data_IF_072867675487
#
_entry.id   IF_072867675487
#
_cell.length_a   1.000
_cell.length_b   1.000
_cell.length_c   1.000
_cell.angle_alpha   90.00
_cell.angle_beta   90.00
_cell.angle_gamma   90.00
#
_symmetry.space_group_name_H-M   'P 1'
#
loop_
_entity.id
_entity.type
_entity.pdbx_description
1 polymer ?
#
# COMPACT_ATOMS: atom_id res chain seq x y z
N UNK A 1 37.59 -11.48 -16.75
CA UNK A 1 37.05 -12.90 -16.87
C UNK A 1 35.86 -13.12 -17.27
N UNK A 2 35.46 -14.20 -18.31
CA UNK A 2 34.87 -14.77 -19.32
C UNK A 2 32.90 -14.59 -18.87
N UNK A 3 33.06 -13.95 -19.89
CA UNK A 3 31.44 -14.42 -20.33
C UNK A 3 31.23 -15.21 -19.68
N UNK A 4 30.00 -16.03 -18.94
CA UNK A 4 29.02 -16.40 -18.97
C UNK A 4 27.57 -16.09 -19.73
N UNK A 5 27.25 -16.19 -21.08
CA UNK A 5 25.97 -16.12 -21.68
C UNK A 5 25.17 -17.42 -21.41
N UNK A 6 23.96 -16.80 -20.74
CA UNK A 6 22.79 -17.98 -19.94
C UNK A 6 22.67 -18.56 -21.35
N UNK A 7 22.83 -19.69 -21.11
CA UNK A 7 22.10 -20.62 -22.95
C UNK A 7 21.25 -20.90 -22.28
N UNK A 8 20.00 -20.87 -23.43
CA UNK A 8 18.69 -20.91 -22.92
C UNK A 8 18.26 -22.74 -22.22
N UNK A 9 17.63 -22.84 -21.18
CA UNK A 9 17.77 -23.79 -20.67
C UNK A 9 16.68 -24.32 -21.47
N UNK A 10 16.46 -25.88 -21.90
CA UNK A 10 15.75 -26.58 -22.49
C UNK A 10 14.54 -26.73 -21.75
N UNK A 11 13.25 -26.57 -22.55
CA UNK A 11 12.34 -26.35 -21.67
C UNK A 11 12.05 -27.25 -21.10
N UNK A 12 11.88 -27.67 -19.96
CA UNK A 12 11.76 -28.89 -18.85
C UNK A 12 10.06 -28.83 -18.32
N UNK A 13 9.77 -29.73 -18.43
CA UNK A 13 7.97 -29.96 -18.15
C UNK A 13 8.33 -29.64 -16.08
N UNK A 14 7.02 -28.46 -16.28
CA UNK A 14 6.55 -27.89 -15.09
C UNK A 14 6.87 -29.18 -14.11
N UNK A 15 6.99 -29.01 -12.52
CA UNK A 15 6.90 -30.14 -11.35
C UNK A 15 5.51 -30.47 -11.39
N UNK A 16 5.37 -31.53 -10.44
CA UNK A 16 4.04 -32.13 -10.21
C UNK A 16 3.49 -31.37 -9.38
N UNK A 17 4.00 -30.64 -8.43
CA UNK A 17 3.53 -29.14 -7.55
C UNK A 17 2.50 -28.02 -8.39
N UNK A 18 2.94 -27.72 -9.49
CA UNK A 18 2.46 -27.11 -10.44
C UNK A 18 1.71 -27.23 -11.06
N UNK A 19 1.65 -28.70 -11.89
CA UNK A 19 0.82 -29.11 -13.21
C UNK A 19 -0.59 -29.49 -12.60
N UNK A 20 -0.90 -30.33 -10.70
CA UNK A 20 -1.40 -30.79 -10.01
C UNK A 20 -2.94 -29.42 -9.93
N UNK A 21 -2.12 -28.50 -9.91
CA UNK A 21 -3.11 -27.34 -10.04
C UNK A 21 -3.89 -27.17 -10.76
N UNK A 22 -3.00 -26.54 -12.06
CA UNK A 22 -2.99 -26.69 -13.32
C UNK A 22 -4.53 -27.69 -13.78
N UNK A 23 -4.02 -28.84 -14.15
CA UNK A 23 -5.23 -29.89 -14.30
C UNK A 23 -6.46 -29.61 -13.65
N UNK A 24 -5.88 -29.77 -12.06
CA UNK A 24 -7.35 -29.78 -11.59
C UNK A 24 -8.21 -28.39 -12.06
N UNK A 25 -7.67 -27.10 -12.17
CA UNK A 25 -8.51 -26.41 -12.86
C UNK A 25 -8.80 -26.42 -14.24
N UNK A 26 -7.91 -26.87 -15.32
CA UNK A 26 -8.06 -27.24 -16.45
C UNK A 26 -9.59 -28.44 -16.57
N UNK A 27 -9.69 -29.05 -15.74
CA UNK A 27 -10.96 -30.07 -15.87
C UNK A 27 -11.83 -29.52 -15.06
N UNK A 28 -12.10 -28.81 -14.39
CA UNK A 28 -13.15 -27.96 -13.83
C UNK A 28 -14.02 -27.01 -14.47
N UNK A 29 -12.63 -26.14 -14.99
CA UNK A 29 -12.85 -25.46 -16.19
C UNK A 29 -13.65 -25.95 -17.61
N UNK A 30 -13.19 -26.98 -18.09
CA UNK A 30 -14.03 -28.30 -18.91
C UNK A 30 -15.49 -28.59 -18.54
N UNK A 31 -15.73 -29.09 -17.36
CA UNK A 31 -16.67 -29.38 -17.13
C UNK A 31 -17.54 -28.44 -16.63
N UNK A 32 -17.52 -27.68 -16.40
CA UNK A 32 -18.53 -26.47 -15.65
C UNK A 32 -19.17 -26.11 -16.95
N UNK A 33 -18.92 -26.06 -18.11
CA UNK A 33 -19.68 -25.86 -19.23
C UNK A 33 -20.86 -26.86 -19.70
N UNK A 34 -20.82 -28.36 -19.28
CA UNK A 34 -21.61 -28.93 -19.57
C UNK A 34 -22.22 -28.82 -18.39
N UNK A 35 -22.26 -29.06 -17.29
CA UNK A 35 -22.67 -28.59 -16.00
C UNK A 35 -23.84 -28.09 -16.28
N UNK A 36 -23.67 -26.80 -16.55
CA UNK A 36 -24.57 -25.63 -17.07
C UNK A 36 -25.68 -26.02 -18.25
N UNK A 37 -24.92 -26.63 -19.24
CA UNK A 37 -25.87 -27.23 -20.30
C UNK A 37 -27.29 -28.02 -20.06
N UNK A 38 -26.51 -29.10 -19.01
CA UNK A 38 -27.71 -29.73 -18.17
C UNK A 38 -28.31 -28.82 -16.78
N UNK A 39 -28.54 -27.73 -17.07
CA UNK A 39 -29.46 -27.32 -15.87
C UNK A 39 -28.53 -27.31 -14.65
N UNK A 40 -27.75 -28.26 -13.96
CA UNK A 40 -27.79 -27.77 -12.90
C UNK A 40 -26.49 -26.82 -12.21
N UNK A 41 -26.27 -26.02 -13.26
CA UNK A 41 -25.67 -24.42 -13.02
C UNK A 41 -26.64 -23.75 -11.97
N UNK A 42 -27.94 -23.72 -12.89
CA UNK A 42 -29.03 -22.77 -12.15
C UNK A 42 -29.39 -23.30 -10.56
N UNK A 43 -29.25 -24.52 -10.47
CA UNK A 43 -29.63 -24.90 -9.45
C UNK A 43 -28.83 -24.66 -8.36
N UNK A 44 -27.89 -24.60 -8.79
CA UNK A 44 -26.42 -24.82 -7.74
C UNK A 44 -26.57 -22.66 -7.23
N UNK A 45 -26.99 -22.15 -8.34
CA UNK A 45 -26.50 -20.59 -8.24
C UNK A 45 -27.69 -19.82 -7.46
N UNK A 46 -28.98 -20.62 -7.61
CA UNK A 46 -30.37 -20.02 -7.08
C UNK A 46 -30.21 -20.62 -5.82
N UNK A 47 -29.50 -21.69 -5.04
CA UNK A 47 -29.58 -22.04 -3.88
C UNK A 47 -28.21 -21.45 -3.06
N UNK A 48 -27.38 -20.47 -3.68
CA UNK A 48 -26.30 -19.90 -3.26
C UNK A 48 -26.53 -18.04 -3.30
N UNK A 49 -27.71 -18.10 -3.84
CA UNK A 49 -28.09 -16.24 -4.06
C UNK A 49 -29.17 -16.36 -3.55
N UNK A 50 -29.48 -14.96 -2.54
CA UNK A 50 -30.57 -14.47 -2.49
C UNK A 50 -31.79 -14.46 -3.08
N UNK A 51 -32.47 -14.91 -2.06
CA UNK A 51 -33.87 -14.73 -2.90
C UNK A 51 -34.58 -13.27 -4.01
N UNK A 52 -34.18 -12.47 -3.58
CA UNK A 52 -34.20 -11.06 -3.91
C UNK A 52 -33.42 -10.90 -5.55
N UNK A 53 -32.68 -11.96 -5.93
CA UNK A 53 -31.76 -11.61 -7.23
C UNK A 53 -32.15 -12.95 -8.06
N UNK A 54 -33.21 -13.84 -7.74
CA UNK A 54 -33.84 -14.31 -8.27
C UNK A 54 -35.08 -14.12 -9.58
N UNK A 55 -35.39 -13.13 -9.10
CA UNK A 55 -35.75 -12.38 -10.36
C UNK A 55 -35.62 -11.67 -11.66
N UNK A 56 -34.09 -11.15 -11.22
CA UNK A 56 -33.35 -11.07 -12.25
C UNK A 56 -32.19 -12.29 -12.70
N UNK A 57 -31.84 -13.13 -12.20
CA UNK A 57 -31.91 -14.21 -12.97
C UNK A 57 -32.32 -15.48 -13.72
N UNK A 58 -33.70 -15.13 -13.41
CA UNK A 58 -34.99 -15.71 -14.72
C UNK A 58 -35.45 -14.46 -16.01
N UNK A 59 -35.06 -13.11 -15.63
CA UNK A 59 -35.21 -11.79 -16.50
C UNK A 59 -33.93 -12.15 -17.59
N UNK A 60 -33.54 -12.66 -17.73
CA UNK A 60 -32.27 -13.09 -18.09
C UNK A 60 -32.51 -14.03 -20.07
N UNK A 61 -33.80 -13.43 -20.99
CA UNK A 61 -33.91 -14.18 -22.34
C UNK A 61 -33.16 -14.71 -22.93
N UNK A 62 -32.62 -15.76 -23.06
CA UNK A 62 -31.70 -16.30 -23.94
C UNK A 62 -31.76 -16.03 -25.37
N UNK A 63 -30.82 -14.79 -25.79
CA UNK A 63 -31.22 -13.99 -27.15
C UNK A 63 -30.34 -14.77 -27.87
N UNK A 64 -30.59 -15.90 -28.71
CA UNK A 64 -29.56 -16.88 -29.66
C UNK A 64 -28.68 -15.54 -30.68
N UNK A 65 -29.15 -15.04 -31.17
CA UNK A 65 -28.56 -14.09 -32.16
C UNK A 65 -27.48 -13.20 -31.86
N UNK A 66 -27.34 -12.56 -30.26
CA UNK A 66 -26.49 -11.82 -29.92
C UNK A 66 -25.31 -13.23 -28.86
N UNK A 67 -25.67 -14.27 -29.08
CA UNK A 67 -24.65 -15.13 -28.38
C UNK A 67 -23.88 -15.62 -29.95
N UNK A 68 -25.01 -15.66 -30.80
CA UNK A 68 -24.36 -16.03 -32.02
C UNK A 68 -22.75 -14.78 -32.62
N UNK A 69 -23.12 -13.86 -32.18
CA UNK A 69 -22.59 -12.00 -32.37
C UNK A 69 -21.59 -12.17 -31.50
N UNK A 70 -21.82 -12.61 -30.57
CA UNK A 70 -21.12 -12.60 -29.54
C UNK A 70 -19.36 -13.63 -29.81
N UNK A 71 -20.00 -14.95 -29.52
CA UNK A 71 -18.87 -15.82 -30.07
C UNK A 71 -18.46 -15.42 -31.80
N UNK A 72 -18.95 -15.12 -32.68
CA UNK A 72 -18.01 -14.51 -33.58
C UNK A 72 -17.32 -13.44 -33.42
N UNK A 73 -17.43 -12.50 -32.67
CA UNK A 73 -16.92 -11.33 -32.62
C UNK A 73 -15.33 -11.75 -32.02
N UNK A 74 -15.61 -12.66 -31.13
CA UNK A 74 -14.62 -13.04 -30.15
C UNK A 74 -13.36 -14.04 -30.98
N UNK A 75 -14.31 -15.01 -32.01
CA UNK A 75 -13.18 -15.94 -32.70
C UNK A 75 -12.70 -15.14 -33.72
N UNK A 76 -13.56 -13.53 -34.01
CA UNK A 76 -12.74 -12.44 -35.06
C UNK A 76 -11.59 -12.18 -34.35
N UNK A 77 -12.01 -11.59 -33.15
CA UNK A 77 -10.33 -11.01 -32.34
C UNK A 77 -9.45 -12.21 -32.23
N UNK A 78 -9.91 -13.35 -31.76
CA UNK A 78 -8.51 -14.49 -32.04
C UNK A 78 -8.17 -14.51 -33.17
N UNK A 79 -8.51 -14.60 -34.04
CA UNK A 79 -8.01 -14.61 -35.65
C UNK A 79 -7.32 -13.42 -36.14
N UNK A 80 -7.98 -12.35 -35.54
CA UNK A 80 -6.86 -10.86 -36.11
C UNK A 80 -5.60 -11.31 -35.12
N UNK A 81 -5.72 -11.96 -33.59
CA UNK A 81 -4.23 -11.87 -33.11
C UNK A 81 -3.39 -13.20 -33.93
N UNK A 82 -4.03 -13.98 -34.34
CA UNK A 82 -3.30 -15.27 -34.77
C UNK A 82 -2.50 -14.67 -36.03
N UNK A 83 -3.31 -13.77 -36.86
CA UNK A 83 -3.03 -13.38 -37.88
C UNK A 83 -1.93 -12.16 -38.16
N UNK A 84 -1.71 -11.53 -36.98
CA UNK A 84 -0.43 -10.28 -36.60
C UNK A 84 0.78 -11.14 -36.16
N UNK A 85 0.89 -12.31 -34.74
CA UNK A 85 1.70 -12.38 -34.21
C UNK A 85 1.71 -14.09 -34.94
N UNK A 86 0.88 -15.10 -34.87
CA UNK A 86 1.38 -16.21 -35.57
C UNK A 86 2.19 -15.99 -36.90
N UNK A 87 1.10 -15.74 -38.04
CA UNK A 87 1.55 -15.56 -39.43
C UNK A 87 2.05 -14.26 -39.95
N UNK A 88 2.40 -12.98 -39.20
CA UNK A 88 3.15 -12.24 -39.39
C UNK A 88 2.40 -11.43 -40.65
N UNK A 89 1.56 -11.79 -40.76
CA UNK A 89 0.59 -11.53 -42.21
C UNK A 89 0.53 -9.50 -42.49
N UNK A 90 0.37 -9.70 -40.73
CA UNK A 90 0.47 -7.76 -40.49
C UNK A 90 1.25 -7.13 -39.94
N UNK A 91 2.53 -6.20 -40.25
CA UNK A 91 3.10 -5.74 -39.25
C UNK A 91 2.85 -5.16 -37.86
N UNK A 92 3.21 -5.71 -36.79
CA UNK A 92 2.47 -5.36 -35.39
C UNK A 92 3.07 -3.50 -35.39
N UNK A 93 4.58 -3.54 -36.09
CA UNK A 93 4.81 -2.15 -35.91
C UNK A 93 4.19 -0.75 -36.86
N UNK A 94 3.17 -1.40 -37.88
CA UNK A 94 2.44 -0.75 -38.84
C UNK A 94 1.12 -0.54 -38.12
N UNK A 95 0.65 -1.48 -37.41
CA UNK A 95 -0.70 -1.30 -35.98
C UNK A 95 -0.33 -0.43 -35.10
N UNK A 96 0.44 -0.67 -34.86
CA UNK A 96 0.98 0.38 -33.50
C UNK A 96 1.20 1.85 -33.60
N UNK A 97 1.78 2.20 -35.04
CA UNK A 97 2.32 3.34 -35.17
C UNK A 97 0.72 4.31 -35.76
N UNK A 98 -0.31 3.30 -36.19
CA UNK A 98 -1.50 3.90 -36.50
C UNK A 98 -2.29 4.29 -35.37
N UNK A 99 -2.13 3.32 -34.21
CA UNK A 99 -2.84 3.48 -32.66
C UNK A 99 -1.86 4.04 -31.85
N UNK A 100 -0.88 4.75 -32.09
CA UNK A 100 0.53 4.97 -31.20
C UNK A 100 -0.42 5.56 -29.84
N UNK A 101 -1.59 6.24 -30.07
CA UNK A 101 -1.62 7.25 -28.72
C UNK A 101 -2.49 6.45 -27.62
N UNK A 102 -3.38 5.43 -28.70
CA UNK A 102 -4.16 4.85 -27.72
C UNK A 102 -3.61 3.73 -26.98
N UNK A 103 -2.73 2.90 -27.73
CA UNK A 103 -1.25 2.06 -27.16
C UNK A 103 -0.15 3.06 -26.24
N UNK A 104 -0.41 4.03 -26.26
CA UNK A 104 0.41 4.68 -25.23
C UNK A 104 -0.44 5.06 -24.13
N UNK A 105 -1.78 5.29 -24.21
CA UNK A 105 -2.55 4.74 -23.05
C UNK A 105 -2.72 3.68 -22.67
N UNK A 106 -2.73 2.60 -22.97
CA UNK A 106 -2.96 1.01 -22.66
C UNK A 106 -2.16 0.58 -21.70
N UNK A 107 -0.84 0.87 -22.55
CA UNK A 107 0.36 0.70 -22.08
C UNK A 107 0.92 1.24 -20.83
N UNK A 108 0.67 2.50 -21.04
CA UNK A 108 0.70 3.21 -19.24
C UNK A 108 -0.40 2.97 -18.32
N UNK A 109 -1.33 1.95 -18.61
CA UNK A 109 -2.47 1.03 -18.08
C UNK A 109 -3.31 2.40 -17.90
N UNK A 110 -3.43 3.62 -18.57
CA UNK A 110 -4.90 4.75 -18.76
C UNK A 110 -4.40 5.57 -17.55
N UNK A 111 -2.66 5.40 -17.29
CA UNK A 111 -2.15 6.42 -16.26
C UNK A 111 -2.58 6.94 -14.85
N UNK A 112 -3.35 5.55 -14.60
CA UNK A 112 -3.61 5.47 -13.20
C UNK A 112 -2.92 5.39 -12.27
N UNK A 113 -1.73 4.15 -12.36
CA UNK A 113 -0.72 4.17 -11.63
C UNK A 113 -0.26 5.85 -11.40
N UNK A 114 0.46 5.87 -12.14
CA UNK A 114 1.24 7.33 -12.16
C UNK A 114 0.36 8.58 -11.35
N UNK A 115 -0.89 8.52 -11.55
CA UNK A 115 -1.84 9.43 -11.10
C UNK A 115 -1.90 9.16 -9.53
N UNK A 116 -1.92 7.87 -8.96
CA UNK A 116 -2.03 7.04 -7.82
C UNK A 116 -0.21 7.69 -7.06
N UNK A 117 0.64 7.31 -7.37
CA UNK A 117 1.82 7.76 -7.14
C UNK A 117 2.02 9.58 -7.29
N UNK A 118 1.60 10.41 -8.26
CA UNK A 118 1.80 11.14 -8.16
C UNK A 118 0.85 12.40 -7.29
N UNK A 119 -0.09 12.03 -7.28
CA UNK A 119 -1.68 12.83 -6.28
C UNK A 119 -1.50 12.21 -5.45
N UNK A 120 -1.87 11.15 -5.19
CA UNK A 120 -2.04 10.38 -3.57
C UNK A 120 -0.99 10.34 -3.00
N UNK A 121 0.32 9.78 -3.36
CA UNK A 121 1.30 9.18 -2.32
C UNK A 121 2.14 10.52 -2.72
N UNK A 122 2.98 11.05 -3.40
CA UNK A 122 3.54 12.48 -3.10
C UNK A 122 2.86 13.64 -2.90
N UNK A 123 1.82 13.47 -3.13
CA UNK A 123 0.64 14.80 -3.23
C UNK A 123 0.52 14.74 -1.39
N UNK A 124 -0.72 13.80 -1.57
CA UNK A 124 -1.63 14.12 -0.19
C UNK A 124 -0.50 13.81 0.76
N UNK A 125 -0.01 11.95 0.82
CA UNK A 125 0.81 11.57 1.84
C UNK A 125 2.03 12.28 2.31
N UNK A 126 3.08 12.26 1.33
CA UNK A 126 4.43 13.14 1.53
C UNK A 126 4.29 14.12 1.82
N UNK A 127 4.12 15.14 1.17
CA UNK A 127 3.85 16.67 1.16
C UNK A 127 2.60 17.66 2.00
N UNK A 128 1.81 16.56 2.44
CA UNK A 128 0.70 16.86 3.45
C UNK A 128 0.86 16.20 4.49
N UNK A 129 0.82 15.05 4.56
CA UNK A 129 0.17 14.42 5.91
C UNK A 129 1.77 14.07 6.47
N UNK A 130 3.15 13.34 6.19
CA UNK A 130 4.09 13.67 6.39
C UNK A 130 5.62 14.73 6.81
N UNK A 131 4.70 15.79 5.84
CA UNK A 131 5.53 16.95 6.20
C UNK A 131 4.77 17.40 7.27
N UNK A 132 3.73 17.35 7.30
CA UNK A 132 3.00 17.81 8.78
C UNK A 132 3.45 17.07 10.09
N UNK A 133 3.57 16.02 10.09
CA UNK A 133 3.97 15.31 11.47
C UNK A 133 5.52 15.92 11.54
N UNK A 134 6.11 15.76 10.35
CA UNK A 134 8.00 16.05 10.65
C UNK A 134 7.68 17.71 10.85
N UNK A 135 7.09 18.60 10.75
CA UNK A 135 6.88 19.80 11.48
C UNK A 135 6.56 19.68 12.72
N UNK A 136 5.39 18.95 13.38
CA UNK A 136 4.74 19.05 14.27
C UNK A 136 6.32 18.26 15.60
N UNK A 137 7.00 17.14 15.08
CA UNK A 137 7.78 16.72 15.45
C UNK A 137 9.17 17.88 15.73
N UNK A 138 9.51 18.38 15.05
CA UNK A 138 10.85 19.35 14.66
C UNK A 138 10.32 20.49 15.92
N UNK A 139 9.03 21.22 15.72
CA UNK A 139 8.54 22.39 16.48
C UNK A 139 8.53 22.31 17.70
N UNK A 140 7.47 21.41 17.89
CA UNK A 140 6.92 21.10 18.78
C UNK A 140 7.43 20.12 20.01
N UNK A 141 7.97 18.86 19.33
CA UNK A 141 8.33 17.42 20.76
C UNK A 141 9.73 18.57 20.62
N UNK A 142 10.55 18.67 20.11
CA UNK A 142 12.20 18.77 19.62
C UNK A 142 12.44 20.67 20.62
N UNK A 143 10.89 21.30 20.70
CA UNK A 143 10.95 22.78 21.24
C UNK A 143 11.00 22.94 22.11
N UNK A 144 10.03 21.37 22.82
CA UNK A 144 9.83 21.65 24.46
C UNK A 144 10.63 20.86 24.78
N UNK A 145 11.45 19.55 24.14
CA UNK A 145 12.63 19.46 24.83
C UNK A 145 13.56 20.06 24.74
N UNK A 146 14.27 21.08 23.67
CA UNK A 146 15.18 21.86 23.89
C UNK A 146 14.46 22.99 24.99
N UNK A 147 13.75 23.65 25.03
CA UNK A 147 12.80 24.49 26.06
C UNK A 147 13.27 24.09 27.80
N UNK A 148 12.50 22.33 27.85
CA UNK A 148 13.21 22.35 29.27
C UNK A 148 14.90 22.08 29.41
N UNK A 149 15.97 21.78 28.81
CA UNK A 149 16.78 21.36 28.68
C UNK A 149 17.54 23.22 28.82
N UNK A 150 17.23 23.97 28.32
CA UNK A 150 17.64 25.39 28.29
C UNK A 150 17.21 25.81 29.93
N UNK A 151 15.87 25.68 30.22
CA UNK A 151 15.67 25.99 31.45
C UNK A 151 16.41 25.11 32.93
N UNK A 152 16.64 24.18 32.47
CA UNK A 152 17.85 22.90 33.37
C UNK A 152 19.07 23.50 33.37
N UNK A 153 19.19 24.11 32.44
CA UNK A 153 20.75 24.41 32.17
C UNK A 153 20.82 26.22 33.02
N UNK A 154 19.97 27.24 32.72
CA UNK A 154 19.79 28.70 33.45
C UNK A 154 19.65 28.59 34.80
N UNK A 155 18.79 27.06 35.56
CA UNK A 155 18.75 27.02 36.98
C UNK A 155 20.24 26.64 37.32
N UNK A 156 20.65 25.24 36.96
CA UNK A 156 21.93 24.91 37.15
C UNK A 156 23.02 26.42 36.94
N UNK A 157 22.98 27.28 36.40
CA UNK A 157 24.42 28.30 36.30
C UNK A 157 23.73 29.41 37.94
N UNK A 158 22.49 29.45 38.13
CA UNK A 158 22.18 30.60 39.27
C UNK A 158 21.84 29.60 40.43
N UNK A 159 22.40 28.23 40.06
CA UNK A 159 23.12 27.39 41.33
C UNK A 159 24.51 27.44 41.77
N UNK A 160 24.76 27.23 40.31
CA UNK A 160 26.36 27.48 40.91
C UNK A 160 27.37 28.90 41.02
N UNK A 161 26.34 30.05 40.85
CA UNK A 161 26.35 31.41 41.87
C UNK A 161 26.41 31.17 43.39
N UNK A 162 25.14 30.42 43.54
CA UNK A 162 25.24 30.51 45.37
C UNK A 162 26.34 29.71 45.67
N UNK A 163 27.08 28.97 44.83
CA UNK A 163 27.94 28.10 45.57
C UNK A 163 29.44 29.16 45.32
N UNK A 164 29.74 30.23 46.07
CA UNK A 164 30.45 31.23 45.70
C UNK A 164 32.07 31.03 46.25
N UNK A 165 32.15 29.47 46.90
CA UNK A 165 33.29 29.11 47.10
C UNK A 165 33.90 29.48 49.00
N UNK A 166 33.63 30.86 48.97
CA UNK A 166 34.05 31.36 50.18
C UNK A 166 33.29 30.73 51.58
N UNK A 167 34.55 30.19 52.59
CA UNK A 167 33.58 29.86 53.87
C UNK A 167 33.32 30.41 54.56
N UNK A 168 33.19 31.05 54.79
CA UNK A 168 32.31 32.57 55.37
C UNK A 168 31.24 32.39 55.29
N UNK A 169 30.54 32.47 53.73
CA UNK A 169 29.28 32.41 53.42
C UNK A 169 28.40 30.99 53.88
N UNK A 170 29.32 29.88 53.91
CA UNK A 170 28.60 28.32 54.37
C UNK A 170 28.53 28.49 55.90
N UNK A 171 29.55 29.40 56.77
CA UNK A 171 29.43 29.01 58.00
C UNK A 171 28.04 30.44 58.22
N UNK A 172 27.93 30.95 58.24
CA UNK A 172 26.99 32.27 58.16
C UNK A 172 25.59 31.26 57.48
N UNK A 173 25.40 30.45 56.68
CA UNK A 173 24.46 29.99 55.93
C UNK A 173 23.83 28.71 57.03
N UNK A 174 25.02 28.05 57.74
CA UNK A 174 24.13 27.17 58.50
C UNK A 174 24.13 27.71 59.73
N UNK A 175 24.70 28.80 60.34
CA UNK A 175 24.09 29.37 61.43
C UNK A 175 22.90 29.92 61.45
N UNK A 176 22.72 30.41 60.23
CA UNK A 176 21.23 31.04 59.91
C UNK A 176 19.92 29.60 60.02
N UNK A 177 20.53 28.34 59.25
CA UNK A 177 19.76 27.48 59.08
C UNK A 177 19.22 26.25 60.62
N UNK A 178 20.54 26.37 61.54
CA UNK A 178 20.06 26.50 62.90
C UNK A 178 19.44 27.19 63.84
N UNK A 179 19.26 28.13 63.68
CA UNK A 179 18.55 29.51 64.23
C UNK A 179 17.02 29.10 64.16
N UNK A 180 16.44 29.18 61.81
CA UNK A 180 15.58 28.96 61.62
C UNK A 180 15.28 27.69 62.36
N UNK A 181 15.83 26.45 62.09
CA UNK A 181 15.43 25.41 62.67
C UNK A 181 14.89 25.51 63.95
N UNK A 182 15.30 26.09 65.41
CA UNK A 182 15.31 26.21 66.64
C UNK A 182 13.93 26.73 66.55
N UNK A 183 13.99 27.98 65.91
CA UNK A 183 12.64 29.02 65.79
C UNK A 183 11.59 27.95 65.09
N UNK A 184 11.47 27.09 64.50
CA UNK A 184 10.43 26.87 63.69
C UNK A 184 10.39 25.91 64.68
N UNK A 185 11.11 24.74 65.32
CA UNK A 185 10.94 23.45 66.64
C UNK A 185 9.96 24.85 67.38
N UNK A 186 10.09 25.80 68.29
CA UNK A 186 10.16 26.78 69.59
C UNK A 186 8.43 27.12 68.57
N UNK A 187 8.00 27.67 67.44
CA UNK A 187 7.00 27.95 66.96
C UNK A 187 5.65 26.63 66.68
N UNK A 188 6.49 25.52 66.20
CA UNK A 188 5.92 24.22 66.31
C UNK A 188 5.78 23.43 67.77
N UNK A 189 6.21 24.12 68.61
CA UNK A 189 6.07 23.53 70.38
C UNK A 189 6.03 24.69 70.78
N UNK A 190 4.70 25.07 71.07
CA UNK A 190 4.95 26.21 71.82
C UNK A 190 4.60 26.11 73.37
#
# INVERSE_FOLDING_TARGET
SAQTGDRPSEPHESPWVMLLPLVVLATLAATVGFVNIAGGMSDILEGWLPEETHELAAAGEFVLWISVVSVAVGLAGLGLAWAIYSRKAIRAEEVSAALEPLQVLLDRKYYLDELYETVILKGVIMRGVAAALQAWDRYVIDGLVNGLASLMRLSSEKFRLAQAGQAQLYGAAIFIGVVAMIAGVLIANP
#
